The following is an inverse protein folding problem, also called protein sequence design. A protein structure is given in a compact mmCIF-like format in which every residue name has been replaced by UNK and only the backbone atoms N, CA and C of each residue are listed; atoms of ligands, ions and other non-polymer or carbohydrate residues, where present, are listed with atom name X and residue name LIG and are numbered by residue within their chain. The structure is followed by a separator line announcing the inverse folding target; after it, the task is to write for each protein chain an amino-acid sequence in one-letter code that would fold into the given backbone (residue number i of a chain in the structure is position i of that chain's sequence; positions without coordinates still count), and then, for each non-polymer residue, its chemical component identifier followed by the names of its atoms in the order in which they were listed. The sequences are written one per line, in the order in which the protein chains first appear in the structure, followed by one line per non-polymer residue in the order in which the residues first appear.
data_IF_275156044860
#
_entry.id   IF_275156044860
#
_cell.length_a   1.000
_cell.length_b   1.000
_cell.length_c   1.000
_cell.angle_alpha   90.00
_cell.angle_beta   90.00
_cell.angle_gamma   90.00
#
_symmetry.space_group_name_H-M   'P 1'
#
loop_
_entity.id
_entity.type
_entity.pdbx_description
1 polymer ?
#
# COMPACT_ATOMS: atom_id res chain seq x y z
N UNK A 1 -2.03 -3.74 2.31
CA UNK A 1 -2.48 -2.82 3.16
C UNK A 1 -3.15 -1.78 2.34
N UNK A 2 -4.51 -1.83 2.87
CA UNK A 2 -5.55 -1.12 2.40
C UNK A 2 -4.87 0.77 2.41
N UNK A 3 -3.59 0.96 3.55
CA UNK A 3 -3.27 2.40 3.36
C UNK A 3 -1.78 2.78 3.11
N UNK A 4 -1.57 3.41 2.43
CA UNK A 4 -0.35 4.18 2.64
C UNK A 4 -0.06 5.32 3.67
N UNK A 5 1.01 5.00 4.47
CA UNK A 5 1.37 5.89 5.79
C UNK A 5 2.73 6.56 5.05
N UNK A 6 2.84 7.85 4.80
CA UNK A 6 4.33 8.21 4.98
C UNK A 6 4.71 8.76 6.07
N UNK A 7 6.24 8.18 7.00
CA UNK A 7 6.38 8.88 8.43
C UNK A 7 6.93 10.07 8.13
N UNK A 8 6.47 10.98 9.14
CA UNK A 8 7.01 12.00 9.70
C UNK A 8 8.07 11.69 10.56
N UNK A 9 9.51 12.45 10.20
CA UNK A 9 10.60 12.41 10.61
C UNK A 9 10.44 13.63 11.35
N UNK A 10 11.10 13.51 12.86
CA UNK A 10 11.18 14.62 13.98
C UNK A 10 12.92 14.37 14.14
N UNK A 11 13.20 15.43 15.03
CA UNK A 11 14.44 15.41 15.53
C UNK A 11 14.60 15.01 16.88
N UNK A 12 13.37 15.14 17.52
CA UNK A 12 13.37 14.71 18.72
C UNK A 12 12.05 13.99 19.12
N UNK A 13 12.05 13.13 19.34
CA UNK A 13 10.80 12.37 20.53
C UNK A 13 10.33 13.53 21.15
N UNK A 14 9.05 13.88 20.81
CA UNK A 14 8.58 14.45 21.68
C UNK A 14 7.26 13.94 22.28
N UNK A 15 7.03 14.09 23.13
CA UNK A 15 5.83 13.47 23.93
C UNK A 15 4.37 14.09 24.40
N UNK A 16 4.53 15.55 24.26
CA UNK A 16 3.49 16.52 24.49
C UNK A 16 2.81 16.99 23.09
N UNK A 17 1.62 17.19 23.67
CA UNK A 17 0.72 17.54 22.04
C UNK A 17 1.34 18.61 21.58
N UNK A 18 1.55 19.80 22.12
CA UNK A 18 2.10 21.31 21.48
C UNK A 18 3.28 21.06 21.00
N UNK A 19 4.37 20.65 21.37
CA UNK A 19 6.01 20.21 20.99
C UNK A 19 5.78 19.58 19.97
N UNK A 20 5.02 18.18 19.75
CA UNK A 20 4.73 17.29 18.62
C UNK A 20 4.50 17.57 17.46
N UNK A 21 3.10 18.99 17.41
CA UNK A 21 2.68 19.56 16.84
C UNK A 21 3.17 20.52 16.08
N UNK A 22 4.84 21.73 16.90
CA UNK A 22 5.33 22.16 16.37
C UNK A 22 6.55 21.55 15.50
N UNK A 23 6.99 20.44 16.38
CA UNK A 23 7.89 19.65 14.91
C UNK A 23 7.39 18.87 14.11
N UNK A 24 6.13 18.45 14.36
CA UNK A 24 5.64 17.78 12.74
C UNK A 24 5.62 19.17 11.56
N UNK A 25 5.19 20.37 12.35
CA UNK A 25 4.93 21.24 10.86
C UNK A 25 6.39 21.67 10.55
N UNK A 26 7.48 21.94 11.65
CA UNK A 26 9.33 21.80 10.86
C UNK A 26 9.40 20.47 10.31
N UNK A 27 9.25 19.55 10.31
CA UNK A 27 9.58 18.28 10.26
C UNK A 27 9.45 18.74 8.02
N UNK A 28 8.66 19.55 7.40
CA UNK A 28 8.95 20.17 5.80
C UNK A 28 6.88 19.61 6.15
N UNK A 29 6.57 18.66 6.45
CA UNK A 29 4.80 18.81 5.92
C UNK A 29 4.72 19.41 4.71
N UNK A 30 4.59 20.31 5.06
CA UNK A 30 3.81 21.73 3.88
C UNK A 30 4.61 21.60 3.05
N UNK A 31 6.04 21.23 2.84
CA UNK A 31 6.60 21.52 1.59
C UNK A 31 6.64 19.62 0.43
N UNK A 32 6.14 19.22 1.59
CA UNK A 32 5.93 17.67 1.09
C UNK A 32 4.45 17.27 -0.03
N UNK A 33 3.28 18.05 0.86
CA UNK A 33 2.16 17.86 0.42
C UNK A 33 1.81 19.25 -0.61
N UNK A 34 2.74 20.51 -0.58
CA UNK A 34 2.77 21.01 -2.18
C UNK A 34 3.65 20.61 -3.33
N UNK A 35 4.76 19.20 -2.70
CA UNK A 35 4.80 18.66 -4.10
C UNK A 35 3.71 17.30 -4.48
N UNK A 36 3.10 16.62 -3.54
CA UNK A 36 2.05 15.79 -3.61
C UNK A 36 0.91 16.54 -4.79
N UNK A 37 0.81 17.84 -4.28
CA UNK A 37 -0.63 17.94 -4.71
C UNK A 37 -0.58 19.30 -5.60
N UNK A 38 0.83 19.64 -5.77
CA UNK A 38 0.45 20.94 -7.02
C UNK A 38 -0.38 22.25 -6.49
N UNK A 39 -0.68 22.50 -4.95
CA UNK A 39 -1.35 23.60 -4.70
C UNK A 39 -0.98 24.23 -3.61
N UNK A 40 -1.36 24.94 -3.53
CA UNK A 40 -1.32 26.15 -2.48
C UNK A 40 -2.04 26.77 -1.65
N UNK A 41 -2.90 25.97 -1.31
CA UNK A 41 -4.28 25.77 -0.76
C UNK A 41 -4.18 25.37 0.80
N UNK A 42 -5.00 25.82 1.80
CA UNK A 42 -5.03 25.15 3.14
C UNK A 42 -5.50 23.60 2.75
N UNK A 43 -4.88 22.18 3.85
CA UNK A 43 -5.39 21.11 3.83
C UNK A 43 -6.15 21.42 5.02
N UNK A 44 -7.62 20.69 4.91
CA UNK A 44 -8.05 20.04 5.82
C UNK A 44 -7.46 18.84 6.20
N UNK A 45 -7.43 18.88 7.90
CA UNK A 45 -6.44 17.38 8.58
C UNK A 45 -7.39 16.93 9.36
N UNK A 46 -7.32 16.02 9.70
CA UNK A 46 -7.68 15.25 11.04
C UNK A 46 -6.69 14.37 11.57
N UNK A 47 -6.98 14.31 13.37
CA UNK A 47 -5.89 13.59 13.90
C UNK A 47 -6.50 12.42 14.05
N UNK A 48 -5.34 11.02 14.05
CA UNK A 48 -5.96 9.66 14.44
C UNK A 48 -4.66 9.06 15.83
N UNK A 49 -5.24 9.24 17.37
CA UNK A 49 -4.33 8.47 17.91
C UNK A 49 -4.06 7.15 18.44
N UNK A 50 -3.56 6.03 17.75
CA UNK A 50 -3.19 5.37 18.64
C UNK A 50 -2.35 4.68 19.75
N UNK A 51 -2.89 4.50 21.03
CA UNK A 51 -1.80 4.86 22.02
C UNK A 51 -2.86 3.84 22.62
N UNK A 52 -2.77 3.28 23.74
CA UNK A 52 -3.08 2.55 25.14
C UNK A 52 -3.20 3.72 26.29
N UNK A 53 -4.96 4.16 26.07
CA UNK A 53 -4.84 5.69 26.45
C UNK A 53 -6.29 5.79 27.27
N UNK A 54 -6.97 6.68 28.10
CA UNK A 54 -8.15 6.72 27.87
C UNK A 54 -9.09 7.52 27.28
N UNK A 55 -9.79 7.50 26.52
CA UNK A 55 -10.68 8.52 26.08
C UNK A 55 -10.87 9.68 25.87
N UNK A 56 -11.00 10.22 27.23
CA UNK A 56 -10.80 11.50 27.52
C UNK A 56 -9.41 12.44 27.41
N UNK A 57 -8.68 11.54 27.63
CA UNK A 57 -6.72 12.02 27.43
C UNK A 57 -7.42 11.73 26.33
N UNK A 58 -7.14 10.91 25.46
CA UNK A 58 -7.24 10.60 23.70
C UNK A 58 -7.75 11.74 23.35
N UNK A 59 -8.78 12.23 23.91
CA UNK A 59 -9.84 13.42 23.04
C UNK A 59 -9.35 14.99 23.25
N UNK A 60 -8.48 14.74 24.87
CA UNK A 60 -8.09 16.06 25.07
C UNK A 60 -6.48 16.33 24.29
N UNK A 61 -5.94 15.50 24.23
CA UNK A 61 -4.61 15.55 23.66
C UNK A 61 -4.53 15.54 21.98
N UNK A 62 -5.54 14.90 21.35
CA UNK A 62 -5.84 15.34 19.81
C UNK A 62 -6.51 16.67 20.00
N UNK A 63 -7.31 17.46 20.72
CA UNK A 63 -7.74 18.02 20.50
C UNK A 63 -6.77 19.43 20.73
N UNK A 64 -5.68 19.56 21.71
CA UNK A 64 -4.62 20.84 22.28
C UNK A 64 -3.15 20.38 20.71
N UNK A 65 -3.25 19.28 20.27
CA UNK A 65 -2.52 18.98 19.32
C UNK A 65 -3.18 19.67 17.97
N UNK A 66 -4.69 19.39 17.42
CA UNK A 66 -4.38 19.78 16.57
C UNK A 66 -5.14 21.90 16.73
N UNK A 67 -5.29 22.34 17.51
CA UNK A 67 -5.42 23.71 18.08
C UNK A 67 -3.65 24.32 17.68
N UNK A 68 -2.79 23.72 18.12
CA UNK A 68 -1.38 24.02 18.23
C UNK A 68 -1.04 23.84 16.54
N UNK A 69 -1.26 22.67 15.77
CA UNK A 69 -1.08 22.30 14.59
C UNK A 69 -1.40 23.80 13.66
N UNK A 70 -2.49 24.02 13.89
CA UNK A 70 -3.12 24.98 12.96
C UNK A 70 -2.78 26.34 13.12
N UNK A 71 -2.33 26.19 14.66
CA UNK A 71 -1.61 27.40 14.71
C UNK A 71 0.07 27.97 14.06
N UNK A 72 0.37 26.88 14.32
CA UNK A 72 1.89 26.40 13.81
C UNK A 72 1.71 26.89 12.32
N UNK A 73 1.29 26.14 11.73
CA UNK A 73 0.93 26.32 10.70
C UNK A 73 0.35 27.73 9.69
N UNK A 74 -0.12 28.57 10.74
CA UNK A 74 -0.55 29.97 10.28
C UNK A 74 -1.40 29.66 9.21
N UNK A 75 -2.45 28.38 9.68
CA UNK A 75 -4.00 27.94 9.05
C UNK A 75 -3.60 27.64 7.61
N UNK A 76 -2.14 26.92 7.07
CA UNK A 76 -2.35 26.45 6.30
C UNK A 76 -2.86 24.71 6.23
N UNK A 77 -3.16 24.24 7.45
CA UNK A 77 -3.79 23.22 8.20
C UNK A 77 -4.85 23.14 8.79
N UNK A 78 -5.57 22.93 8.40
CA UNK A 78 -7.35 23.20 9.12
C UNK A 78 -7.68 21.58 9.71
N UNK A 79 -8.06 21.45 10.99
CA UNK A 79 -8.49 20.37 11.57
C UNK A 79 -10.19 20.72 11.28
N UNK A 80 -10.42 19.27 10.68
CA UNK A 80 -11.64 18.84 10.37
C UNK A 80 -11.72 17.49 10.90
N UNK A 81 -12.93 17.06 11.34
CA UNK A 81 -13.38 15.87 11.73
C UNK A 81 -14.03 15.12 10.82
N UNK A 82 -14.82 15.91 9.72
CA UNK A 82 -15.72 15.38 8.87
C UNK A 82 -15.52 15.28 7.59
N UNK A 83 -15.01 16.35 7.23
CA UNK A 83 -14.68 16.91 5.80
C UNK A 83 -13.02 17.05 5.42
N UNK A 84 -11.98 16.13 5.81
CA UNK A 84 -10.45 16.13 5.44
C UNK A 84 -9.82 15.80 4.33
N UNK A 85 -8.55 16.04 4.32
CA UNK A 85 -8.06 15.56 2.55
C UNK A 85 -6.96 14.91 3.30
N UNK A 86 -6.22 15.29 4.88
CA UNK A 86 -5.58 14.45 5.00
C UNK A 86 -5.45 13.83 6.56
N UNK A 87 -4.73 12.95 6.98
CA UNK A 87 -5.27 12.34 8.19
C UNK A 87 -3.15 11.93 8.77
N UNK A 88 -3.20 12.76 10.16
CA UNK A 88 -2.04 12.68 10.90
C UNK A 88 -2.48 11.44 11.86
N UNK A 89 -1.67 10.63 11.79
CA UNK A 89 -1.79 9.45 12.67
C UNK A 89 -0.71 9.24 13.47
N UNK A 90 -0.93 9.55 14.82
CA UNK A 90 0.07 9.45 15.60
C UNK A 90 -0.04 8.12 16.88
N UNK A 91 0.92 7.31 16.29
CA UNK A 91 1.47 5.70 17.02
C UNK A 91 2.16 6.20 18.68
N UNK A 92 1.98 5.82 19.61
CA UNK A 92 2.46 5.63 20.32
C UNK A 92 3.49 4.53 20.47
N UNK A 93 4.80 4.99 20.69
CA UNK A 93 6.04 3.90 21.15
C UNK A 93 5.94 3.25 22.41
N UNK A 94 6.85 2.31 22.45
CA UNK A 94 6.74 1.56 23.61
C UNK A 94 8.00 2.51 24.40
N UNK A 95 9.04 3.32 24.18
CA UNK A 95 10.02 3.98 25.14
C UNK A 95 8.96 5.17 25.19
N UNK A 96 7.96 5.47 25.11
CA UNK A 96 7.49 6.91 25.30
C UNK A 96 7.43 7.71 23.95
N UNK A 97 6.70 9.06 23.92
CA UNK A 97 6.60 9.61 22.64
C UNK A 97 5.57 9.37 21.74
N UNK A 98 5.86 9.84 20.24
CA UNK A 98 4.89 9.61 19.39
C UNK A 98 5.67 8.94 18.13
N UNK A 99 5.37 8.12 17.26
CA UNK A 99 5.59 8.13 15.53
C UNK A 99 4.64 8.77 14.70
N UNK A 100 4.88 9.73 14.50
CA UNK A 100 3.72 10.30 13.33
C UNK A 100 3.68 9.67 11.95
N UNK A 101 2.22 9.66 11.41
CA UNK A 101 2.24 9.19 9.81
C UNK A 101 1.24 9.95 9.46
N UNK A 102 1.70 10.09 8.01
CA UNK A 102 1.20 11.43 7.24
C UNK A 102 -0.15 10.27 6.10
N UNK A 103 -0.91 10.34 6.21
CA UNK A 103 -2.65 9.81 5.55
C UNK A 103 -3.12 10.71 4.22
N UNK A 104 -2.94 10.41 2.62
CA UNK A 104 -3.25 11.03 2.13
C UNK A 104 -4.37 10.49 1.34
N UNK A 105 -5.65 11.40 1.91
CA UNK A 105 -6.63 10.71 1.12
C UNK A 105 -7.60 11.56 -0.28
N UNK A 106 -6.39 12.55 -1.05
CA UNK A 106 -6.62 12.79 -2.12
C UNK A 106 -5.80 12.23 -2.78
N UNK A 107 -5.02 11.64 -2.77
CA UNK A 107 -4.07 10.42 -3.60
C UNK A 107 -5.14 9.11 -3.42
N UNK A 108 -5.59 8.60 -4.17
CA UNK A 108 -6.63 6.97 -4.83
C UNK A 108 -5.80 6.32 -4.37
N UNK A 109 -5.31 5.20 -3.64
CA UNK A 109 -4.92 3.87 -3.53
C UNK A 109 -5.60 3.29 -4.60
N UNK A 110 -5.41 3.45 -6.11
CA UNK A 110 -5.79 1.80 -6.57
C UNK A 110 -5.09 1.01 -6.91
N UNK A 111 -4.15 0.82 -6.10
CA UNK A 111 -3.11 -0.32 -6.37
C UNK A 111 -3.88 -1.74 -5.56
N UNK A 112 -3.40 -2.52 -6.28
CA UNK A 112 -4.62 -3.69 -6.34
C UNK A 112 -6.30 -3.92 -6.13
N UNK A 113 -6.72 -2.75 -7.20
CA UNK A 113 -8.54 -2.35 -7.63
C UNK A 113 -8.14 -3.63 -8.43
N UNK A 114 -7.47 -4.03 -9.41
CA UNK A 114 -7.57 -5.05 -10.12
C UNK A 114 -8.59 -6.01 -9.50
N UNK A 115 -8.07 -6.56 -8.15
CA UNK A 115 -7.87 -7.87 -6.96
C UNK A 115 -9.66 -7.96 -6.83
N UNK A 116 -10.43 -8.73 -7.79
CA UNK A 116 -12.25 -8.42 -7.49
C UNK A 116 -12.12 -10.22 -6.83
N UNK A 117 -11.44 -11.09 -7.54
CA UNK A 117 -11.66 -12.38 -7.53
C UNK A 117 -10.43 -12.94 -6.18
N UNK A 118 -11.01 -13.70 -5.61
CA UNK A 118 -10.22 -14.37 -4.57
C UNK A 118 -10.52 -16.12 -3.99
N UNK A 119 -9.66 -16.70 -3.97
CA UNK A 119 -10.00 -17.81 -3.55
C UNK A 119 -9.67 -18.54 -2.50
N UNK A 120 -9.78 -19.48 -1.79
CA UNK A 120 -9.05 -20.10 -0.40
C UNK A 120 -7.54 -20.11 -0.76
N UNK A 121 -7.05 -20.03 0.19
CA UNK A 121 -5.45 -20.09 -0.07
C UNK A 121 -4.91 -18.74 -0.94
N UNK A 122 -5.37 -17.99 -1.48
CA UNK A 122 -5.01 -16.63 -2.17
C UNK A 122 -4.17 -15.91 -1.65
N UNK A 123 -2.62 -15.43 -2.37
CA UNK A 123 -1.78 -15.13 -1.49
C UNK A 123 -2.55 -13.51 -1.58
N UNK A 124 -2.10 -12.80 -0.55
CA UNK A 124 -2.51 -11.37 -0.66
C UNK A 124 -1.60 -9.89 -1.42
N UNK A 125 -2.36 -9.78 -2.09
CA UNK A 125 -1.93 -8.41 -3.33
C UNK A 125 -0.24 -7.80 -2.55
N UNK A 126 -1.05 -7.51 -1.74
CA UNK A 126 0.28 -6.82 -0.96
C UNK A 126 1.89 -7.77 -0.80
N UNK A 127 1.56 -8.79 0.25
CA UNK A 127 2.30 -9.89 -0.03
C UNK A 127 2.99 -9.98 -1.12
N UNK A 128 2.31 -10.63 -1.85
CA UNK A 128 2.98 -10.62 -3.75
C UNK A 128 3.63 -9.93 -4.26
N UNK A 129 3.22 -8.45 -4.08
CA UNK A 129 4.33 -7.26 -5.04
C UNK A 129 5.23 -7.31 -3.76
N UNK A 130 5.47 -7.30 -2.65
CA UNK A 130 6.58 -7.36 -1.41
C UNK A 130 7.57 -8.42 -1.60
N UNK A 131 7.00 -9.45 -1.92
CA UNK A 131 8.15 -10.66 -2.61
C UNK A 131 8.68 -10.64 -3.45
N UNK A 132 7.83 -10.22 -4.55
CA UNK A 132 8.37 -9.68 -6.21
C UNK A 132 9.46 -8.31 -5.98
N UNK A 133 9.30 -7.35 -5.33
CA UNK A 133 9.70 -6.57 -4.91
C UNK A 133 11.64 -7.15 -4.41
N UNK A 134 11.33 -8.20 -3.54
CA UNK A 134 12.42 -8.58 -3.24
C UNK A 134 13.47 -9.55 -4.07
N UNK A 135 12.69 -9.56 -4.53
CA UNK A 135 13.01 -10.69 -5.64
C UNK A 135 13.83 -9.88 -7.27
N UNK A 136 13.32 -8.52 -7.20
CA UNK A 136 13.72 -7.60 -8.36
C UNK A 136 15.16 -7.83 -8.85
N UNK A 137 15.78 -7.77 -8.10
CA UNK A 137 17.50 -7.78 -8.25
C UNK A 137 17.55 -9.29 -9.30
N UNK A 138 16.56 -10.44 -9.52
CA UNK A 138 17.06 -12.14 -9.80
C UNK A 138 16.06 -11.84 -11.11
N UNK A 139 15.12 -11.22 -11.40
CA UNK A 139 14.10 -10.89 -12.49
C UNK A 139 15.00 -10.30 -13.96
N UNK A 140 14.48 -11.14 -14.71
CA UNK A 140 14.83 -11.02 -16.22
C UNK A 140 14.32 -10.00 -16.52
N UNK A 141 14.43 -9.16 -17.82
CA UNK A 141 14.00 -7.85 -19.13
C UNK A 141 13.78 -8.78 -19.93
N UNK A 142 12.31 -8.95 -20.36
CA UNK A 142 11.81 -9.47 -21.36
C UNK A 142 11.38 -11.08 -21.35
N UNK A 143 11.53 -11.89 -20.24
CA UNK A 143 10.96 -12.88 -19.35
C UNK A 143 10.10 -13.33 -20.08
N UNK A 144 10.48 -14.82 -19.98
CA UNK A 144 9.13 -16.07 -20.21
C UNK A 144 8.55 -16.29 -18.77
N UNK A 145 7.95 -16.16 -18.31
CA UNK A 145 7.02 -16.24 -16.97
C UNK A 145 6.58 -17.38 -16.91
N UNK A 146 6.41 -18.43 -15.92
CA UNK A 146 5.30 -19.59 -15.78
C UNK A 146 5.18 -19.14 -14.16
N UNK A 147 3.91 -19.19 -13.79
CA UNK A 147 2.98 -19.72 -12.50
C UNK A 147 2.41 -20.98 -12.80
N UNK A 148 2.96 -22.53 -12.41
CA UNK A 148 2.26 -23.40 -12.36
C UNK A 148 1.10 -23.56 -11.63
N UNK A 149 0.90 -22.92 -10.44
CA UNK A 149 -0.16 -22.84 -9.25
C UNK A 149 -0.57 -21.33 -9.17
N UNK A 150 -1.49 -20.64 -10.37
CA UNK A 150 -1.69 -19.25 -10.61
C UNK A 150 -2.75 -18.99 -9.72
N UNK A 151 -3.46 -19.89 -9.25
CA UNK A 151 -5.13 -19.84 -8.85
C UNK A 151 -5.68 -18.38 -9.64
N UNK A 152 -5.83 -17.26 -8.73
CA UNK A 152 -6.29 -15.90 -9.22
C UNK A 152 -5.59 -15.23 -9.74
N UNK A 153 -3.92 -15.95 -10.42
CA UNK A 153 -2.84 -14.95 -10.70
C UNK A 153 -2.28 -13.60 -10.30
N UNK A 154 -2.55 -13.94 -8.79
CA UNK A 154 -2.31 -12.68 -8.11
C UNK A 154 -0.71 -12.74 -8.33
N UNK A 155 -0.01 -13.48 -8.01
CA UNK A 155 1.59 -13.24 -8.04
C UNK A 155 2.14 -12.88 -9.62
N UNK A 156 1.78 -13.59 -10.81
CA UNK A 156 2.02 -12.99 -12.45
C UNK A 156 1.79 -12.34 -12.33
N UNK A 157 0.47 -11.66 -11.75
CA UNK A 157 -0.18 -9.83 -12.03
C UNK A 157 0.79 -8.91 -11.69
N UNK A 158 1.34 -9.30 -10.28
CA UNK A 158 2.17 -8.80 -9.70
C UNK A 158 3.60 -8.66 -9.84
N UNK A 159 3.89 -9.71 -10.96
CA UNK A 159 5.12 -9.57 -11.32
C UNK A 159 5.69 -9.01 -12.54
N UNK A 160 4.71 -9.11 -13.31
CA UNK A 160 4.19 -8.19 -14.34
C UNK A 160 4.10 -6.50 -14.56
N UNK A 161 3.38 -5.86 -13.37
CA UNK A 161 3.20 -4.85 -13.25
C UNK A 161 4.74 -4.04 -12.37
N UNK A 162 5.82 -4.96 -11.62
CA UNK A 162 7.27 -4.82 -11.27
C UNK A 162 8.08 -4.53 -12.62
N UNK A 163 7.86 -5.18 -13.12
CA UNK A 163 8.63 -5.71 -14.22
C UNK A 163 8.12 -6.78 -15.80
N UNK A 164 7.72 -5.72 -16.42
CA UNK A 164 7.02 -6.18 -17.51
C UNK A 164 7.68 -7.37 -18.43
N UNK A 165 7.48 -8.51 -18.56
CA UNK A 165 7.82 -10.18 -18.87
C UNK A 165 6.92 -9.88 -20.56
N UNK A 166 7.93 -10.84 -21.63
CA UNK A 166 7.77 -10.81 -22.84
C UNK A 166 6.14 -12.32 -22.71
N UNK A 167 6.13 -12.90 -22.05
CA UNK A 167 5.08 -14.06 -22.27
C UNK A 167 5.04 -14.29 -20.87
N UNK A 168 3.68 -14.95 -20.57
CA UNK A 168 3.33 -15.12 -19.48
C UNK A 168 2.04 -16.27 -19.01
N UNK A 169 2.17 -17.33 -18.61
CA UNK A 169 1.38 -18.46 -18.31
C UNK A 169 1.22 -18.59 -17.11
N UNK A 170 0.14 -18.81 -16.42
CA UNK A 170 -0.44 -18.88 -15.40
C UNK A 170 -1.18 -20.38 -15.30
N UNK A 171 -0.97 -21.60 -14.58
CA UNK A 171 -1.80 -22.62 -15.02
C UNK A 171 -2.62 -22.75 -13.62
N UNK A 172 -3.41 -23.81 -13.46
CA UNK A 172 -4.27 -24.03 -12.16
C UNK A 172 -5.02 -25.31 -12.85
N UNK A 173 -5.20 -25.92 -11.70
CA UNK A 173 -6.54 -27.20 -12.10
C UNK A 173 -7.67 -26.91 -11.59
N UNK A 174 -7.73 -25.97 -10.90
CA UNK A 174 -9.23 -25.59 -10.33
C UNK A 174 -9.78 -24.20 -11.64
N UNK A 175 -10.54 -24.71 -12.52
CA UNK A 175 -11.47 -23.85 -13.47
C UNK A 175 -11.74 -22.78 -13.09
N UNK A 176 -13.14 -22.41 -12.32
CA UNK A 176 -13.16 -20.98 -11.21
C UNK A 176 -12.01 -20.37 -10.68
N UNK A 177 -11.21 -20.70 -10.48
CA UNK A 177 -9.54 -20.17 -10.62
C UNK A 177 -9.27 -19.14 -11.78
N UNK A 178 -9.00 -19.95 -12.60
CA UNK A 178 -8.50 -19.50 -14.11
C UNK A 178 -9.49 -18.50 -14.52
N UNK A 179 -11.00 -18.51 -14.31
CA UNK A 179 -11.86 -17.70 -15.13
C UNK A 179 -11.53 -16.11 -13.94
N UNK A 180 -11.18 -16.29 -12.63
CA UNK A 180 -10.98 -14.97 -11.99
C UNK A 180 -9.60 -14.76 -12.30
N UNK A 181 -8.30 -14.95 -12.66
CA UNK A 181 -7.35 -14.93 -12.83
C UNK A 181 -7.43 -14.14 -13.92
N UNK A 182 -8.16 -14.26 -14.96
CA UNK A 182 -8.74 -14.07 -16.59
C UNK A 182 -9.41 -12.51 -16.07
N UNK A 183 -10.28 -12.34 -15.41
CA UNK A 183 -10.79 -11.07 -15.04
C UNK A 183 -9.72 -10.13 -13.88
N UNK A 184 -9.70 -10.93 -12.95
CA UNK A 184 -8.53 -9.83 -12.82
C UNK A 184 -7.44 -8.83 -13.36
N UNK A 185 -6.36 -10.02 -14.24
CA UNK A 185 -5.64 -9.18 -15.44
C UNK A 185 -6.13 -8.50 -16.03
N UNK A 186 -7.57 -8.67 -16.70
CA UNK A 186 -8.18 -7.45 -17.30
C UNK A 186 -8.28 -6.11 -16.76
N UNK A 187 -8.60 -6.10 -15.10
CA UNK A 187 -8.33 -5.68 -14.38
C UNK A 187 -7.57 -4.64 -14.41
N UNK A 188 -6.38 -5.44 -14.37
CA UNK A 188 -4.95 -5.21 -14.03
C UNK A 188 -4.44 -4.19 -15.58
N UNK A 189 -4.77 -4.79 -16.60
CA UNK A 189 -4.51 -4.34 -17.71
C UNK A 189 -3.41 -5.06 -18.47
N UNK A 190 -3.05 -6.57 -18.12
CA UNK A 190 -2.20 -7.27 -18.05
C UNK A 190 -2.63 -8.01 -19.17
N UNK A 191 -1.82 -8.88 -19.99
CA UNK A 191 -2.03 -9.88 -20.90
C UNK A 191 -1.40 -10.84 -20.61
N UNK A 192 -2.12 -12.10 -20.12
CA UNK A 192 -1.32 -13.15 -19.08
C UNK A 192 -2.50 -14.46 -19.76
N UNK A 193 -1.15 -15.19 -20.17
CA UNK A 193 -2.26 -16.44 -20.53
C UNK A 193 -2.41 -17.66 -19.64
N UNK A 194 -3.82 -17.88 -19.25
CA UNK A 194 -4.25 -18.53 -18.59
C UNK A 194 -4.99 -19.61 -18.92
N UNK A 195 -4.29 -21.19 -18.40
CA UNK A 195 -4.52 -22.54 -18.95
C UNK A 195 -5.09 -23.29 -17.28
N UNK A 196 -6.30 -23.30 -18.49
CA UNK A 196 -6.85 -24.75 -17.20
C UNK A 196 -6.42 -25.86 -17.42
N UNK A 197 -5.83 -26.32 -16.61
CA UNK A 197 -4.59 -27.61 -16.97
C UNK A 197 -3.89 -28.32 -15.58
N UNK A 198 -4.36 -29.44 -15.43
CA UNK A 198 -2.92 -30.39 -14.71
C UNK A 198 -1.51 -29.70 -15.16
N UNK A 199 -0.73 -29.13 -14.05
CA UNK A 199 0.75 -28.72 -14.33
C UNK A 199 0.94 -29.74 -14.86
N UNK A 200 1.51 -30.95 -14.25
CA UNK A 200 2.02 -32.67 -15.10
C UNK A 200 1.44 -32.73 -16.22
N UNK A 201 0.40 -31.98 -17.05
CA UNK A 201 0.14 -32.01 -18.26
C UNK A 201 0.65 -31.27 -18.69
N UNK A 202 1.11 -30.33 -18.83
CA UNK A 202 1.15 -28.56 -19.48
C UNK A 202 3.03 -29.06 -20.17
N UNK A 203 2.81 -28.76 -21.51
CA UNK A 203 3.84 -28.71 -22.12
C UNK A 203 4.11 -27.03 -22.79
N UNK A 204 5.04 -26.77 -23.25
CA UNK A 204 5.61 -25.32 -23.61
C UNK A 204 6.83 -26.38 -24.58
N UNK A 205 7.20 -25.35 -25.67
CA UNK A 205 8.10 -25.72 -27.01
C UNK A 205 9.37 -24.87 -26.18
N UNK A 206 9.13 -24.64 -25.63
CA UNK A 206 10.37 -23.13 -24.80
C UNK A 206 10.61 -23.41 -23.14
N UNK A 207 11.73 -23.30 -23.31
CA UNK A 207 12.29 -22.78 -21.18
C UNK A 207 11.78 -21.60 -20.65
N UNK A 208 11.05 -21.63 -19.69
CA UNK A 208 10.96 -20.38 -18.75
C UNK A 208 12.22 -20.41 -17.71
N UNK A 209 12.36 -18.77 -18.51
CA UNK A 209 13.21 -17.78 -17.81
C UNK A 209 13.03 -17.63 -16.04
N UNK A 210 11.95 -17.57 -15.77
CA UNK A 210 10.93 -17.58 -14.44
C UNK A 210 10.15 -18.37 -14.01
N UNK A 211 10.36 -19.27 -12.81
CA UNK A 211 9.25 -19.69 -12.27
C UNK A 211 8.68 -18.84 -10.98
N UNK A 212 7.42 -18.35 -10.80
CA UNK A 212 6.85 -17.18 -9.91
C UNK A 212 5.65 -18.32 -9.53
N UNK A 213 5.69 -18.62 -7.73
CA UNK A 213 3.98 -19.30 -7.80
C UNK A 213 4.27 -19.42 -6.16
N UNK A 214 3.17 -19.25 -5.58
CA UNK A 214 2.47 -19.30 -4.31
C UNK A 214 2.09 -20.67 -4.06
N UNK A 215 3.09 -21.62 -4.07
CA UNK A 215 2.96 -23.31 -3.78
C UNK A 215 1.73 -23.77 -3.15
N UNK A 216 0.45 -24.42 -3.25
CA UNK A 216 -0.18 -25.33 -2.56
C UNK A 216 0.36 -26.44 -1.19
N UNK A 217 -0.25 -25.75 -0.50
CA UNK A 217 0.11 -26.83 1.09
C UNK A 217 -0.01 -28.32 1.02
#
# INVERSE_FOLDING_TARGET
YRELLFPIRLKQDEGQADELADAIWQSGISDFLKECHKQDTPFRFRVEIRADMENDKRASFAKKFAIQLERASARRLINSTGDYEIEIRLIKKKDGGFAPFLKLYTIPMRRFAYRKNAVAASIHPSLAAMLVALARPYLKENAQILDPFCGVGTMIIERDIIEPAREKYGIDIFGPAIEGARENASLAGEKINFIHRDYFDFRHDYLFDEIITNMPV
#
